data_IF_464820517645
#
_entry.id   IF_464820517645
#
_cell.length_a   1.000
_cell.length_b   1.000
_cell.length_c   1.000
_cell.angle_alpha   90.00
_cell.angle_beta   90.00
_cell.angle_gamma   90.00
#
_symmetry.space_group_name_H-M   'P 1'
#
loop_
_entity.id
_entity.type
_entity.pdbx_description
1 polymer ?
#
# COMPACT_ATOMS: atom_id res chain seq x y z
N UNK A 1 -16.54 -3.04 -18.65
CA UNK A 1 -15.28 -2.37 -18.56
C UNK A 1 -14.55 -3.27 -18.04
N UNK A 2 -12.98 -2.87 -18.01
CA UNK A 2 -12.38 -3.96 -17.13
C UNK A 2 -11.37 -3.05 -16.59
N UNK A 3 -10.67 -3.07 -15.05
CA UNK A 3 -9.77 -2.21 -14.88
C UNK A 3 -8.33 -2.95 -15.27
N UNK A 4 -7.77 -1.41 -15.53
CA UNK A 4 -5.93 -1.40 -15.68
C UNK A 4 -5.17 -0.92 -14.48
N UNK A 5 -4.61 -1.93 -13.66
CA UNK A 5 -4.08 -1.52 -12.69
C UNK A 5 -2.18 -1.12 -13.21
N UNK A 6 -2.15 -2.14 -14.35
CA UNK A 6 -1.14 -2.05 -14.84
C UNK A 6 -0.18 -1.06 -15.46
N UNK A 7 -1.60 -0.04 -16.40
CA UNK A 7 -1.30 1.40 -17.31
C UNK A 7 -1.16 0.69 -18.22
N UNK A 8 -1.47 -0.25 -19.10
CA UNK A 8 -0.84 -0.72 -20.53
C UNK A 8 -2.02 -1.10 -21.42
N UNK A 9 -3.27 0.01 -21.12
CA UNK A 9 -4.31 -0.06 -21.60
C UNK A 9 -4.79 1.38 -22.70
N UNK A 10 -4.61 1.55 -23.73
CA UNK A 10 -4.82 2.98 -24.08
C UNK A 10 -5.83 3.91 -23.82
N UNK A 11 -6.44 5.00 -23.73
CA UNK A 11 -7.04 5.68 -22.81
C UNK A 11 -6.94 6.92 -22.72
N UNK A 12 -7.03 7.81 -23.85
CA UNK A 12 -7.06 9.36 -23.35
C UNK A 12 -8.12 9.92 -22.62
N UNK A 13 -8.12 10.28 -21.14
CA UNK A 13 -9.40 10.72 -20.40
C UNK A 13 -10.26 9.62 -19.47
N UNK A 14 -8.97 8.29 -19.75
CA UNK A 14 -10.42 6.60 -19.26
C UNK A 14 -9.42 6.62 -17.66
N UNK A 15 -8.74 7.39 -16.90
CA UNK A 15 -7.71 7.12 -15.92
C UNK A 15 -8.71 7.92 -14.78
N UNK A 16 -8.55 7.49 -13.83
CA UNK A 16 -9.24 8.21 -12.31
C UNK A 16 -8.00 8.13 -11.28
N UNK A 17 -8.28 9.16 -10.58
CA UNK A 17 -7.23 8.80 -9.25
C UNK A 17 -7.60 7.34 -8.61
N UNK A 18 -6.29 6.85 -7.67
CA UNK A 18 -7.23 5.73 -6.91
C UNK A 18 -7.72 6.30 -5.57
N UNK A 19 -8.18 7.39 -5.52
CA UNK A 19 -9.35 7.70 -4.62
C UNK A 19 -10.94 7.43 -4.56
N UNK A 20 -11.30 6.66 -3.52
CA UNK A 20 -12.68 6.19 -3.52
C UNK A 20 -13.63 7.35 -4.11
N UNK A 21 -13.57 8.38 -3.24
CA UNK A 21 -14.47 9.70 -3.93
C UNK A 21 -14.22 10.17 -5.09
N UNK A 22 -13.14 9.89 -5.78
CA UNK A 22 -12.88 10.38 -7.31
C UNK A 22 -13.49 9.06 -7.98
N UNK A 23 -13.66 7.91 -7.71
CA UNK A 23 -13.87 6.24 -8.43
C UNK A 23 -15.27 6.86 -8.25
N UNK A 24 -16.13 6.83 -7.14
CA UNK A 24 -17.69 6.63 -6.83
C UNK A 24 -17.95 8.15 -7.30
N UNK A 25 -17.32 9.01 -7.69
CA UNK A 25 -17.94 10.26 -9.03
C UNK A 25 -17.83 9.88 -9.75
N UNK A 26 -16.86 9.44 -10.65
CA UNK A 26 -16.65 8.85 -12.00
C UNK A 26 -17.65 7.80 -12.51
N UNK A 27 -18.22 6.91 -11.67
CA UNK A 27 -19.42 5.67 -11.57
C UNK A 27 -20.96 7.09 -11.79
N UNK A 28 -20.60 7.52 -10.75
CA UNK A 28 -22.37 8.49 -10.39
C UNK A 28 -22.22 9.74 -11.76
N UNK A 29 -21.12 9.96 -12.44
CA UNK A 29 -21.64 10.96 -13.44
C UNK A 29 -21.64 10.13 -14.84
N UNK A 30 -21.40 8.83 -14.45
CA UNK A 30 -21.17 8.17 -16.11
C UNK A 30 -20.24 8.67 -17.09
N UNK A 31 -18.65 9.03 -16.39
CA UNK A 31 -18.02 9.87 -16.75
C UNK A 31 -17.02 8.57 -18.00
N UNK A 32 -16.58 7.75 -17.46
CA UNK A 32 -16.46 6.43 -18.55
C UNK A 32 -17.09 6.38 -19.86
N UNK A 33 -18.59 6.50 -19.87
CA UNK A 33 -19.49 6.38 -21.33
C UNK A 33 -19.19 7.27 -21.68
N UNK A 34 -18.73 8.10 -21.42
CA UNK A 34 -17.99 10.35 -21.83
C UNK A 34 -16.86 9.86 -22.77
N UNK A 35 -16.03 9.51 -21.77
CA UNK A 35 -14.81 9.15 -22.09
C UNK A 35 -13.99 8.09 -23.48
N UNK A 36 -15.19 7.53 -23.50
CA UNK A 36 -15.17 6.40 -24.74
C UNK A 36 -15.69 6.31 -25.17
N UNK A 37 -16.33 7.70 -25.58
CA UNK A 37 -17.07 8.06 -26.92
C UNK A 37 -18.05 6.67 -27.50
N UNK A 38 -18.58 5.79 -26.06
CA UNK A 38 -19.57 5.08 -26.37
C UNK A 38 -19.96 4.23 -24.96
N UNK A 39 -21.20 3.37 -25.48
CA UNK A 39 -22.10 3.00 -23.88
C UNK A 39 -20.82 2.21 -22.99
N UNK A 40 -20.25 2.74 -21.87
CA UNK A 40 -19.60 1.54 -20.87
C UNK A 40 -20.61 1.49 -19.72
N UNK A 41 -20.96 0.05 -19.52
CA UNK A 41 -21.21 -0.31 -18.71
C UNK A 41 -20.33 -0.64 -17.42
N UNK A 42 -20.52 0.15 -16.20
CA UNK A 42 -19.67 -0.19 -15.06
C UNK A 42 -20.33 -1.42 -14.07
N UNK A 43 -19.61 -2.89 -13.85
CA UNK A 43 -19.93 -3.94 -13.50
C UNK A 43 -20.17 -2.96 -11.88
N UNK A 44 -21.61 -4.06 -11.56
CA UNK A 44 -21.69 -4.21 -10.08
C UNK A 44 -20.86 -4.67 -9.08
N UNK A 45 -20.04 -3.66 -8.09
CA UNK A 45 -19.17 -4.41 -7.17
C UNK A 45 -17.78 -3.59 -7.87
N UNK A 46 -17.31 -3.06 -8.72
CA UNK A 46 -16.43 -2.50 -9.28
C UNK A 46 -15.01 -2.17 -8.23
N UNK A 47 -15.58 -1.01 -7.26
CA UNK A 47 -14.42 -0.96 -6.26
C UNK A 47 -14.05 -2.08 -5.15
N UNK A 48 -14.68 -2.59 -5.14
CA UNK A 48 -14.47 -4.09 -4.66
C UNK A 48 -13.61 -5.27 -5.47
N UNK A 49 -13.66 -4.75 -6.28
CA UNK A 49 -12.35 -6.16 -7.50
C UNK A 49 -11.30 -5.18 -7.59
N UNK A 50 -11.81 -3.68 -7.83
CA UNK A 50 -10.26 -2.68 -7.44
C UNK A 50 -9.59 -3.19 -6.43
N UNK A 51 -10.24 -3.29 -5.24
CA UNK A 51 -9.74 -3.09 -4.01
C UNK A 51 -8.97 -4.77 -3.46
N UNK A 52 -9.64 -5.79 -4.20
CA UNK A 52 -9.14 -6.92 -4.52
C UNK A 52 -7.79 -7.39 -5.40
N UNK A 53 -7.86 -6.86 -6.44
CA UNK A 53 -6.89 -6.59 -7.59
C UNK A 53 -5.78 -5.78 -7.34
N UNK A 54 -5.89 -4.53 -6.28
CA UNK A 54 -4.67 -4.30 -5.25
C UNK A 54 -3.97 -4.52 -4.80
N UNK A 55 -4.37 -5.66 -3.63
CA UNK A 55 -4.44 -6.22 -2.46
C UNK A 55 -3.71 -7.70 -2.84
N UNK A 56 -3.82 -8.25 -4.28
CA UNK A 56 -3.24 -9.22 -4.91
C UNK A 56 -1.71 -8.88 -5.20
N UNK A 57 -1.69 -7.96 -6.11
CA UNK A 57 -0.57 -7.30 -6.68
C UNK A 57 0.26 -6.58 -5.96
N UNK A 58 -0.38 -6.22 -4.80
CA UNK A 58 0.82 -5.91 -3.53
C UNK A 58 1.36 -6.64 -2.32
N UNK A 59 0.42 -7.78 -2.53
CA UNK A 59 1.15 -9.05 -2.54
C UNK A 59 2.25 -9.86 -3.08
N UNK A 60 1.90 -9.91 -4.31
CA UNK A 60 2.44 -10.45 -4.98
C UNK A 60 4.03 -9.58 -5.24
N UNK A 61 4.03 -8.74 -5.01
CA UNK A 61 5.26 -7.46 -5.34
C UNK A 61 6.20 -7.74 -3.96
N UNK A 62 5.55 -7.66 -2.58
CA UNK A 62 6.26 -8.12 -1.34
C UNK A 62 6.45 -9.79 -1.46
N UNK A 63 5.95 -10.22 -2.00
CA UNK A 63 6.27 -12.02 -2.11
C UNK A 63 7.46 -11.82 -3.05
N UNK A 64 7.32 -11.00 -4.28
CA UNK A 64 8.62 -11.07 -5.39
C UNK A 64 10.14 -10.73 -4.45
N UNK A 65 9.92 -9.48 -3.98
CA UNK A 65 10.89 -9.03 -2.95
C UNK A 65 11.54 -9.83 -1.82
N UNK A 66 10.56 -10.55 -0.97
CA UNK A 66 10.75 -11.97 -0.27
C UNK A 66 11.60 -12.88 -0.86
N UNK A 67 11.71 -12.95 -1.69
CA UNK A 67 12.41 -14.03 -2.80
C UNK A 67 13.65 -14.33 -2.91
N UNK A 68 13.38 -12.97 -3.38
CA UNK A 68 15.21 -11.93 -3.79
C UNK A 68 15.79 -11.54 -2.63
N UNK A 69 15.36 -11.90 -1.31
CA UNK A 69 15.66 -11.28 -0.26
C UNK A 69 15.82 -9.82 0.22
N UNK A 70 14.65 -9.29 -0.10
CA UNK A 70 14.97 -8.19 -0.72
C UNK A 70 12.79 -7.53 0.04
N UNK A 71 12.68 -8.49 1.44
CA UNK A 71 11.89 -8.07 2.08
C UNK A 71 11.99 -8.91 3.57
N UNK A 72 11.84 -8.68 4.56
CA UNK A 72 11.69 -9.46 5.98
C UNK A 72 10.21 -9.60 6.63
N UNK A 73 10.14 -10.44 7.22
CA UNK A 73 9.05 -10.56 8.64
C UNK A 73 9.14 -10.35 10.33
N UNK A 74 8.34 -10.13 10.74
CA UNK A 74 8.32 -10.40 12.24
C UNK A 74 8.97 -9.22 13.17
N UNK A 75 8.80 -9.46 13.70
CA UNK A 75 9.23 -7.97 15.14
C UNK A 75 10.86 -7.60 15.20
N UNK A 76 11.46 -8.99 15.52
CA UNK A 76 12.75 -8.61 15.79
C UNK A 76 13.55 -8.00 14.85
N UNK A 77 13.28 -9.09 13.29
CA UNK A 77 13.89 -9.15 12.02
C UNK A 77 13.96 -7.69 11.55
N UNK A 78 12.30 -7.20 11.77
CA UNK A 78 12.23 -5.97 11.54
C UNK A 78 12.52 -4.96 11.87
N UNK A 79 12.68 -4.92 13.38
CA UNK A 79 13.74 -3.99 14.73
C UNK A 79 14.95 -4.23 14.44
N UNK A 80 15.52 -5.36 13.92
CA UNK A 80 17.21 -5.19 13.34
C UNK A 80 17.53 -4.36 12.27
N UNK A 81 16.88 -4.91 11.14
CA UNK A 81 17.00 -4.42 9.79
C UNK A 81 16.81 -2.39 10.03
N UNK A 82 15.92 -1.63 10.81
CA UNK A 82 15.03 -0.61 11.27
C UNK A 82 16.54 0.00 12.16
N UNK A 83 17.28 -0.72 12.73
CA UNK A 83 18.04 0.12 13.47
C UNK A 83 19.62 -0.05 12.89
N UNK A 84 19.53 -1.08 12.12
CA UNK A 84 20.77 -1.28 11.50
C UNK A 84 20.57 -0.34 9.78
N UNK A 85 19.30 0.76 9.73
CA UNK A 85 19.33 1.31 8.93
C UNK A 85 19.27 0.80 7.18
N UNK A 86 19.23 -0.75 7.27
CA UNK A 86 18.69 -1.77 6.15
C UNK A 86 17.55 -1.77 5.83
N UNK A 87 16.37 -1.21 6.40
CA UNK A 87 15.10 -1.40 5.35
C UNK A 87 15.07 0.37 4.98
N UNK A 88 14.54 0.24 4.07
CA UNK A 88 13.70 1.21 3.46
C UNK A 88 12.64 1.66 3.52
N UNK A 89 11.76 0.89 4.18
CA UNK A 89 10.00 1.22 4.52
C UNK A 89 9.48 -0.05 5.32
N UNK A 90 9.03 0.50 6.51
CA UNK A 90 8.52 -0.43 7.44
C UNK A 90 7.27 -0.63 6.71
N UNK A 91 6.44 -1.70 7.26
CA UNK A 91 5.11 -2.82 6.62
C UNK A 91 4.58 -2.72 8.19
N UNK A 92 3.64 -2.07 8.47
CA UNK A 92 2.77 -2.75 9.35
C UNK A 92 1.26 -2.80 9.20
N UNK A 93 0.65 -4.05 9.75
CA UNK A 93 -0.90 -4.08 9.10
C UNK A 93 -1.84 -3.03 9.93
N UNK A 94 -2.65 -2.58 9.20
CA UNK A 94 -3.85 -1.85 9.89
C UNK A 94 -4.54 -2.31 11.38
N UNK A 95 -4.76 -3.41 10.69
CA UNK A 95 -5.45 -4.36 12.26
C UNK A 95 -4.75 -4.62 13.40
N UNK A 96 -3.24 -4.39 13.44
CA UNK A 96 -2.49 -4.62 14.33
C UNK A 96 -2.64 -3.38 15.77
N UNK A 97 -1.96 -4.40 16.73
CA UNK A 97 -2.62 -3.12 18.38
C UNK A 97 -1.53 -2.17 18.04
N UNK A 98 -2.15 -0.88 18.13
CA UNK A 98 -1.53 0.27 18.24
C UNK A 98 -0.07 0.60 19.02
N UNK A 99 -0.15 -0.18 20.13
CA UNK A 99 0.67 -0.43 21.26
C UNK A 99 2.01 -1.21 20.55
N UNK A 100 1.49 -2.55 19.94
CA UNK A 100 2.68 -2.67 19.03
C UNK A 100 3.31 -2.04 17.79
N UNK A 101 2.45 -1.44 16.93
CA UNK A 101 2.96 -0.73 15.88
C UNK A 101 3.56 0.44 16.31
N UNK A 102 3.43 0.96 17.67
CA UNK A 102 4.35 1.81 18.34
C UNK A 102 5.55 1.59 18.53
N UNK A 103 6.24 0.08 19.14
CA UNK A 103 7.74 0.02 19.25
C UNK A 103 8.38 -0.02 18.08
N UNK A 104 7.91 0.25 16.81
CA UNK A 104 8.41 0.50 15.44
C UNK A 104 8.57 1.75 15.24
N UNK A 105 9.34 2.11 14.29
CA UNK A 105 9.72 3.86 13.67
C UNK A 105 9.93 3.64 12.59
N UNK A 106 9.16 3.98 11.27
CA UNK A 106 9.43 3.74 10.12
C UNK A 106 11.15 4.67 10.05
N UNK A 107 11.93 4.43 8.95
CA UNK A 107 12.93 5.03 8.23
C UNK A 107 12.70 6.70 8.00
N UNK A 108 13.94 7.19 7.90
CA UNK A 108 13.65 8.49 7.49
C UNK A 108 13.47 8.87 6.32
N UNK A 109 12.18 10.09 6.14
CA UNK A 109 12.28 10.38 4.40
C UNK A 109 10.89 9.90 4.20
N UNK A 110 10.38 10.17 3.10
CA UNK A 110 8.84 10.34 2.42
C UNK A 110 8.81 8.71 2.07
N UNK A 111 7.07 8.43 2.02
CA UNK A 111 6.92 7.26 1.41
C UNK A 111 7.97 6.01 2.78
N UNK A 112 8.20 5.88 3.72
CA UNK A 112 8.59 5.13 4.56
C UNK A 112 8.11 4.42 5.49
N UNK A 113 6.38 4.44 5.23
CA UNK A 113 5.65 3.36 6.13
C UNK A 113 4.43 3.19 5.41
N UNK A 114 4.16 2.33 5.31
CA UNK A 114 2.84 1.58 4.34
C UNK A 114 2.17 0.62 5.67
N UNK A 115 0.54 1.01 5.89
CA UNK A 115 -0.38 0.66 6.77
C UNK A 115 -1.02 -0.57 6.20
N UNK A 116 -1.52 0.14 4.80
CA UNK A 116 -2.82 -0.06 4.34
C UNK A 116 -3.39 -1.91 3.94
N UNK A 117 -2.46 -2.51 4.13
CA UNK A 117 -2.75 -4.22 4.37
C UNK A 117 -3.08 -4.69 5.62
N UNK A 118 -3.99 -5.31 5.70
CA UNK A 118 -4.38 -6.16 7.22
C UNK A 118 -3.30 -7.28 7.15
N UNK A 119 -3.00 -7.78 8.24
CA UNK A 119 -2.59 -9.38 9.11
C UNK A 119 -2.48 -10.37 8.17
N UNK A 120 -3.84 -10.64 7.44
CA UNK A 120 -3.83 -11.60 6.67
C UNK A 120 -2.90 -11.39 5.41
N UNK A 121 -3.36 -10.39 5.16
CA UNK A 121 -3.04 -9.94 3.44
C UNK A 121 -1.32 -10.26 3.92
N UNK A 122 -0.70 -9.60 4.92
CA UNK A 122 0.13 -9.79 4.82
C UNK A 122 1.04 -10.18 5.05
N UNK A 123 0.37 -11.62 5.68
CA UNK A 123 0.59 -12.91 5.79
C UNK A 123 0.67 -13.52 5.02
N UNK A 124 -0.34 -13.39 3.61
CA UNK A 124 0.16 -14.43 2.39
C UNK A 124 1.24 -13.89 1.43
N UNK A 125 1.67 -12.22 1.78
CA UNK A 125 3.23 -12.33 1.28
C UNK A 125 4.29 -13.02 1.63
N UNK A 126 4.58 -13.17 2.81
CA UNK A 126 5.46 -14.21 3.54
C UNK A 126 5.29 -15.48 3.49
N UNK A 127 4.30 -16.32 3.29
CA UNK A 127 3.57 -17.59 3.26
C UNK A 127 3.62 -17.79 4.92
N UNK A 128 2.91 -17.00 5.21
CA UNK A 128 1.89 -17.08 6.79
C UNK A 128 0.33 -16.87 6.93
N UNK A 129 -0.08 -17.14 8.38
CA UNK A 129 -1.62 -16.91 7.93
C UNK A 129 -1.73 -15.53 8.89
N UNK A 130 -0.51 -14.59 9.41
CA UNK A 130 -0.64 -13.12 9.93
C UNK A 130 0.75 -12.89 9.90
N UNK A 131 1.03 -11.79 9.43
CA UNK A 131 2.10 -10.87 9.74
C UNK A 131 1.79 -9.56 10.29
N UNK A 132 2.25 -8.87 11.27
CA UNK A 132 1.99 -7.74 11.54
C UNK A 132 2.92 -6.31 11.59
N UNK A 133 4.46 -7.11 11.71
CA UNK A 133 5.72 -6.10 10.99
C UNK A 133 6.41 -6.55 9.85
N UNK A 134 7.04 -5.98 8.26
CA UNK A 134 7.20 -6.71 7.77
C UNK A 134 8.43 -5.46 7.57
N UNK A 135 9.35 -5.39 6.93
CA UNK A 135 10.40 -4.42 6.19
C UNK A 135 10.82 -4.42 4.49
N UNK A 136 10.65 -3.86 3.77
CA UNK A 136 11.55 -3.78 2.82
C UNK A 136 13.34 -2.69 2.90
N UNK A 137 13.96 -4.02 2.48
CA UNK A 137 15.28 -4.06 2.86
C UNK A 137 16.21 -3.59 1.46
N UNK A 138 15.68 -3.82 0.68
CA UNK A 138 16.08 -3.18 -0.71
C UNK A 138 14.88 -3.58 -1.82
N UNK A 139 16.09 -3.40 -3.05
CA UNK A 139 15.34 -4.30 -4.81
C UNK A 139 14.53 -2.87 -5.38
N UNK A 140 14.67 -3.17 -6.58
CA UNK A 140 13.78 -2.23 -7.62
C UNK A 140 12.39 -2.71 -7.36
N UNK A 141 11.98 -3.46 -6.90
CA UNK A 141 10.34 -3.68 -6.39
C UNK A 141 10.17 -2.61 -5.11
N UNK A 142 10.77 -1.88 -4.94
CA UNK A 142 10.08 -1.08 -3.65
C UNK A 142 9.79 0.19 -4.24
N UNK A 143 9.98 0.71 -5.04
CA UNK A 143 9.16 1.90 -6.03
C UNK A 143 7.41 1.36 -6.18
N UNK A 144 7.88 0.42 -6.95
CA UNK A 144 6.14 -0.52 -7.34
C UNK A 144 5.61 -0.54 -6.07
N UNK A 145 6.03 -1.35 -5.01
CA UNK A 145 5.29 -1.65 -3.84
C UNK A 145 4.82 -0.31 -3.62
N UNK A 146 5.59 0.80 -3.14
CA UNK A 146 5.05 2.42 -2.77
C UNK A 146 4.20 2.52 -3.39
N UNK A 147 4.37 2.51 -4.91
CA UNK A 147 3.11 2.92 -5.78
C UNK A 147 2.11 2.40 -5.56
N UNK A 148 1.77 0.87 -5.13
CA UNK A 148 0.53 0.27 -5.30
C UNK A 148 -0.07 0.23 -3.66
N UNK A 149 0.90 0.62 -2.78
CA UNK A 149 0.26 0.77 -1.35
C UNK A 149 -0.76 2.01 -1.61
N UNK A 150 -0.19 3.44 -2.15
CA UNK A 150 -0.45 4.77 -2.03
C UNK A 150 -1.92 4.33 -2.69
N UNK A 151 -2.16 3.79 -3.85
CA UNK A 151 -3.74 3.11 -4.57
C UNK A 151 -4.34 2.55 -3.52
N UNK A 152 -4.06 1.65 -3.01
CA UNK A 152 -4.79 0.67 -2.10
C UNK A 152 -5.53 1.76 -1.31
N UNK A 153 -4.57 2.49 -0.25
CA UNK A 153 -4.95 3.27 0.72
C UNK A 153 -6.11 4.45 0.65
N UNK A 154 -5.76 4.95 -0.58
CA UNK A 154 -6.84 5.92 -1.55
C UNK A 154 -8.35 4.97 -1.41
N UNK A 155 -7.71 4.13 -2.26
CA UNK A 155 -8.98 3.34 -2.49
C UNK A 155 -10.06 3.10 -1.38
N UNK A 156 -9.03 2.35 -0.16
CA UNK A 156 -9.83 2.21 1.54
C UNK A 156 -10.09 3.59 2.07
N UNK A 157 -9.79 4.84 1.87
CA UNK A 157 -10.04 5.92 2.40
C UNK A 157 -9.41 6.20 3.45
N UNK A 158 -8.07 5.61 3.23
CA UNK A 158 -7.05 5.46 4.46
C UNK A 158 -5.78 6.71 3.69
N UNK A 159 -5.28 6.95 4.74
CA UNK A 159 -3.81 7.61 4.59
C UNK A 159 -2.81 6.82 4.02
N UNK A 160 -1.97 6.35 3.00
CA UNK A 160 -1.71 5.08 2.45
C UNK A 160 -0.08 5.30 2.96
N UNK A 161 0.23 6.51 3.39
CA UNK A 161 1.97 6.67 4.20
C UNK A 161 1.49 7.63 4.73
N UNK A 162 1.80 7.70 6.27
CA UNK A 162 2.38 8.28 6.74
C UNK A 162 3.25 8.77 6.58
N UNK A 163 4.05 10.09 6.88
CA UNK A 163 4.93 10.60 7.02
C UNK A 163 5.50 10.35 8.69
N UNK A 164 6.87 10.13 8.56
CA UNK A 164 7.41 9.61 9.83
C UNK A 164 7.63 10.93 10.59
N UNK A 165 6.40 11.17 12.33
CA UNK A 165 6.25 12.40 12.27
C UNK A 165 7.81 12.56 12.65
N UNK A 166 8.14 14.05 12.65
CA UNK A 166 9.50 14.37 13.47
C UNK A 166 9.43 14.11 15.35
N UNK A 167 9.80 14.43 15.61
CA UNK A 167 9.77 13.96 17.25
C UNK A 167 9.23 15.85 17.84
N UNK A 168 8.64 15.53 18.71
CA UNK A 168 8.15 16.22 19.63
C UNK A 168 9.73 16.10 20.50
N UNK A 169 10.74 17.37 20.36
CA UNK A 169 11.71 17.87 21.22
C UNK A 169 11.50 17.26 22.65
N UNK A 170 12.08 16.08 23.30
CA UNK A 170 11.94 16.24 24.64
C UNK A 170 12.61 17.07 25.39
N UNK A 171 12.10 17.89 25.69
CA UNK A 171 11.79 19.18 26.84
C UNK A 171 12.86 18.60 27.78
N UNK A 172 14.03 19.68 27.37
CA UNK A 172 15.38 19.32 27.84
C UNK A 172 15.30 19.94 29.28
N UNK A 173 14.61 19.06 30.58
CA UNK A 173 14.92 19.48 32.07
C UNK A 173 16.25 19.85 32.36
N UNK A 174 16.81 21.00 32.19
CA UNK A 174 18.34 21.13 32.60
C UNK A 174 18.45 22.63 33.02
#
# INVERSE_FOLDING_TARGET
>A
MTPDLAERLPGRGMWVSAERSALELSIKKNLFSRAAKARATVPDGLLDLLEQLLVQRLVDLISLARRGGNAICGFEKTKGALISEAALVLLQSNDGSESQKRKLRPPNGQNTYISCLTASELGLAFGRDYVIHAALVGGGLTKSVKRDATRLAGLRGRDAITEAKQPDDPAVKG
#
